data_IF_624334931386
#
_entry.id   IF_624334931386
#
_cell.length_a   1.000
_cell.length_b   1.000
_cell.length_c   1.000
_cell.angle_alpha   90.00
_cell.angle_beta   90.00
_cell.angle_gamma   90.00
#
_symmetry.space_group_name_H-M   'P 1'
#
loop_
_entity.id
_entity.type
_entity.pdbx_description
1 polymer ?
#
# COMPACT_ATOMS: atom_id res chain seq x y z
N UNK A 1 -13.27 29.86 16.47
CA UNK A 1 -12.04 29.12 15.82
C UNK A 1 -12.69 28.00 15.65
N UNK A 2 -12.03 27.13 14.63
CA UNK A 2 -12.22 25.52 14.13
C UNK A 2 -11.14 25.03 13.88
N UNK A 3 -10.72 23.67 14.32
CA UNK A 3 -10.25 22.90 14.28
C UNK A 3 -10.22 22.05 12.83
N UNK A 4 -9.41 21.73 11.95
CA UNK A 4 -9.28 21.59 10.71
C UNK A 4 -8.22 20.66 10.56
N UNK A 5 -7.92 19.96 9.02
CA UNK A 5 -6.71 19.24 8.59
C UNK A 5 -6.10 18.64 9.70
N UNK A 6 -6.66 17.80 10.34
CA UNK A 6 -5.83 16.60 10.92
C UNK A 6 -5.60 15.63 10.25
N UNK A 7 -4.07 15.30 10.76
CA UNK A 7 -2.96 14.84 9.88
C UNK A 7 -2.15 13.83 10.40
N UNK A 8 -1.88 13.03 10.57
CA UNK A 8 -1.06 12.00 10.96
C UNK A 8 0.18 11.07 9.52
N UNK A 9 1.34 11.73 9.97
CA UNK A 9 2.70 11.62 9.67
C UNK A 9 2.52 12.41 8.20
N UNK A 10 1.56 13.39 8.11
CA UNK A 10 1.49 14.97 7.44
C UNK A 10 0.76 13.96 6.43
N UNK A 11 -0.42 13.29 6.22
CA UNK A 11 -1.36 12.41 5.59
C UNK A 11 -2.73 12.82 6.34
N UNK A 12 -3.58 12.36 6.02
CA UNK A 12 -4.97 13.10 5.84
C UNK A 12 -5.89 11.29 5.99
N UNK A 13 -5.99 11.13 7.43
CA UNK A 13 -6.80 9.38 7.43
C UNK A 13 -5.78 8.32 6.94
N UNK A 14 -4.52 8.49 7.06
CA UNK A 14 -3.20 7.66 6.20
C UNK A 14 -3.65 6.06 6.41
N UNK A 15 -3.77 5.28 5.64
CA UNK A 15 -3.47 3.87 5.78
C UNK A 15 -2.13 3.12 5.57
N UNK A 16 -1.88 2.12 6.74
CA UNK A 16 -0.58 1.78 6.53
C UNK A 16 0.23 2.47 7.30
N UNK A 17 0.16 3.06 8.29
CA UNK A 17 1.33 3.40 8.72
C UNK A 17 2.30 2.68 9.53
N UNK A 18 4.12 2.37 9.26
CA UNK A 18 4.50 1.41 10.10
C UNK A 18 5.64 2.30 10.65
N UNK A 19 5.14 2.78 11.86
CA UNK A 19 5.66 3.47 12.81
C UNK A 19 5.24 4.22 13.62
N UNK A 20 6.04 4.99 14.75
CA UNK A 20 4.59 5.87 15.64
C UNK A 20 4.59 7.14 14.72
N UNK A 21 3.73 7.67 15.18
CA UNK A 21 3.02 8.54 14.72
C UNK A 21 3.12 10.09 14.96
N UNK A 22 3.10 11.12 14.52
CA UNK A 22 3.00 12.39 14.57
C UNK A 22 1.71 13.12 14.19
N UNK A 23 1.55 13.87 15.00
CA UNK A 23 -0.10 14.27 14.74
C UNK A 23 0.06 16.08 14.73
N UNK A 24 -0.86 16.32 13.97
CA UNK A 24 -0.93 17.92 13.46
C UNK A 24 -2.64 18.63 13.16
N UNK A 25 -2.32 19.77 13.49
CA UNK A 25 -3.91 20.17 13.02
C UNK A 25 -3.68 21.23 12.54
N UNK A 26 -4.96 22.06 12.02
CA UNK A 26 -4.40 23.52 11.46
C UNK A 26 -5.93 24.35 12.40
N UNK A 27 -5.81 25.60 12.70
CA UNK A 27 -6.66 25.98 13.16
C UNK A 27 -7.21 27.62 11.96
N UNK A 28 -8.36 27.60 12.23
CA UNK A 28 -9.15 28.44 11.25
C UNK A 28 -10.35 29.37 12.42
N UNK A 29 -9.51 30.55 12.19
CA UNK A 29 -10.99 31.47 12.88
C UNK A 29 -11.06 32.97 12.26
N UNK A 30 -12.34 33.24 12.63
CA UNK A 30 -12.63 34.75 11.69
C UNK A 30 -12.15 35.82 12.47
N UNK A 31 -11.55 35.97 13.76
CA UNK A 31 -11.32 36.65 15.23
C UNK A 31 -9.88 37.01 14.69
N UNK A 32 -9.22 37.77 14.56
CA UNK A 32 -8.12 38.51 14.74
C UNK A 32 -7.02 37.90 16.21
N UNK A 33 -6.16 37.60 15.74
CA UNK A 33 -5.33 37.35 16.94
C UNK A 33 -5.30 35.86 17.75
N UNK A 34 -6.71 35.19 16.97
CA UNK A 34 -6.95 33.80 17.59
C UNK A 34 -5.72 33.17 17.65
N UNK A 35 -5.09 32.39 18.31
CA UNK A 35 -3.99 31.77 18.90
C UNK A 35 -4.27 30.40 19.82
N UNK A 36 -3.91 29.00 19.40
CA UNK A 36 -3.99 28.21 20.45
C UNK A 36 -3.58 27.90 22.08
N UNK A 37 -4.10 28.67 22.44
CA UNK A 37 -3.32 28.01 24.52
C UNK A 37 -3.22 26.76 25.44
N UNK A 38 -4.54 26.13 25.31
CA UNK A 38 -4.36 24.97 25.60
C UNK A 38 -4.64 23.49 24.10
N UNK A 39 -3.75 22.34 24.68
CA UNK A 39 -4.35 21.02 23.16
C UNK A 39 -4.70 19.68 24.07
N UNK A 40 -5.82 18.84 24.25
CA UNK A 40 -5.82 17.52 24.78
C UNK A 40 -6.06 16.25 23.75
N UNK A 41 -5.54 15.41 23.26
CA UNK A 41 -5.56 14.74 22.37
C UNK A 41 -5.52 13.17 22.92
N UNK A 42 -6.62 12.57 22.42
CA UNK A 42 -6.96 11.09 23.01
C UNK A 42 -6.98 10.41 21.77
N UNK A 43 -6.22 9.09 22.20
CA UNK A 43 -6.28 7.78 20.87
C UNK A 43 -7.02 6.40 21.01
N UNK A 44 -7.90 5.85 20.43
CA UNK A 44 -8.30 5.11 21.04
C UNK A 44 -8.78 4.16 19.39
N UNK A 45 -8.47 2.42 19.95
CA UNK A 45 -8.62 1.28 19.16
C UNK A 45 -9.62 2.10 18.47
N UNK A 46 -10.41 1.50 17.34
CA UNK A 46 -11.69 1.68 16.91
C UNK A 46 -12.90 0.54 17.29
N UNK A 47 -12.23 -0.61 17.17
CA UNK A 47 -13.00 -2.02 17.25
C UNK A 47 -13.60 -2.16 18.90
N UNK A 48 -12.21 -1.77 19.56
CA UNK A 48 -12.26 -2.19 21.54
C UNK A 48 -13.25 -0.65 22.19
N UNK A 49 -12.81 0.70 21.37
CA UNK A 49 -13.19 1.54 22.18
C UNK A 49 -11.77 2.03 23.19
N UNK A 50 -11.03 1.28 23.23
CA UNK A 50 -9.83 1.25 23.95
C UNK A 50 -8.92 2.30 23.97
N UNK A 51 -8.95 3.92 24.75
CA UNK A 51 -7.66 4.20 24.69
C UNK A 51 -6.70 4.03 25.30
N UNK A 52 -5.57 4.26 24.03
CA UNK A 52 -3.82 3.81 24.26
C UNK A 52 -3.51 5.10 24.26
N UNK A 53 -3.68 6.22 24.32
CA UNK A 53 -3.42 7.29 24.78
C UNK A 53 -4.49 8.31 24.78
N UNK A 54 -3.78 9.35 25.99
CA UNK A 54 -4.72 10.45 26.74
C UNK A 54 -3.63 11.47 27.13
N UNK A 55 -3.43 12.48 26.75
CA UNK A 55 -2.28 13.96 26.57
C UNK A 55 -2.61 14.13 28.23
N UNK A 56 -4.20 14.39 28.84
CA UNK A 56 -4.10 15.75 29.55
C UNK A 56 -4.39 16.38 28.71
N UNK A 57 -4.99 18.05 29.41
CA UNK A 57 -4.77 19.24 28.75
C UNK A 57 -3.48 19.95 28.61
N UNK A 58 -2.33 19.85 27.40
CA UNK A 58 -1.41 20.42 27.28
C UNK A 58 -1.51 21.69 27.34
N UNK A 59 -0.80 22.56 27.49
CA UNK A 59 -0.48 24.47 27.49
C UNK A 59 0.70 24.46 26.54
N UNK A 60 -0.12 25.19 25.65
CA UNK A 60 0.90 25.41 24.71
C UNK A 60 0.58 25.61 23.45
N UNK A 61 1.18 26.66 22.17
CA UNK A 61 0.97 26.40 21.16
C UNK A 61 1.22 25.77 19.71
N UNK A 62 2.09 24.46 20.28
CA UNK A 62 1.92 23.26 19.19
C UNK A 62 1.21 22.72 18.80
N UNK A 63 0.58 22.68 17.62
CA UNK A 63 -0.03 21.95 16.98
C UNK A 63 0.31 21.27 15.27
N UNK A 64 1.76 21.08 15.77
CA UNK A 64 2.35 20.08 14.65
C UNK A 64 3.49 19.41 15.24
N UNK A 65 3.47 18.14 14.72
CA UNK A 65 4.81 17.30 15.42
C UNK A 65 4.97 16.82 16.76
N UNK A 66 3.59 16.79 17.52
CA UNK A 66 3.38 16.20 18.16
C UNK A 66 3.40 14.56 18.39
N UNK A 67 4.38 14.27 18.88
CA UNK A 67 4.81 12.99 18.67
C UNK A 67 3.69 12.01 19.66
N UNK A 68 3.39 10.46 18.85
CA UNK A 68 2.57 9.75 20.03
C UNK A 68 3.20 8.78 21.32
N UNK A 69 2.95 9.00 22.06
CA UNK A 69 3.65 9.13 23.63
C UNK A 69 2.98 8.06 24.43
N UNK A 70 1.81 7.14 23.66
CA UNK A 70 0.80 6.02 24.23
C UNK A 70 1.41 4.67 24.40
N UNK A 71 0.52 3.66 24.84
CA UNK A 71 1.04 2.65 24.45
C UNK A 71 1.39 1.78 22.89
N UNK A 72 2.13 0.63 22.57
CA UNK A 72 2.72 0.38 21.69
C UNK A 72 1.29 -0.33 20.97
N UNK A 73 1.71 0.48 19.69
CA UNK A 73 0.32 0.25 18.22
C UNK A 73 0.68 -0.46 18.56
N UNK A 74 -0.44 -1.44 17.65
CA UNK A 74 -0.44 -2.96 17.27
C UNK A 74 -0.69 -3.14 15.64
N UNK A 75 -0.02 -3.90 15.12
CA UNK A 75 0.10 -4.28 13.64
C UNK A 75 -1.54 -4.50 13.34
N UNK A 76 -2.20 -3.95 12.12
CA UNK A 76 -3.17 -3.70 11.32
C UNK A 76 -4.57 -3.29 11.96
N UNK A 77 -4.74 -2.71 12.92
CA UNK A 77 -5.09 -1.55 13.71
C UNK A 77 -5.63 -0.53 13.31
N UNK A 78 -7.11 0.16 13.37
CA UNK A 78 -7.69 1.40 12.84
C UNK A 78 -7.91 2.06 14.26
N UNK A 79 -7.48 2.96 14.09
CA UNK A 79 -7.13 4.30 15.34
C UNK A 79 -8.21 5.53 15.27
N UNK A 80 -9.27 5.87 16.08
CA UNK A 80 -9.44 7.01 16.52
C UNK A 80 -9.10 8.09 17.16
N UNK A 81 -8.53 9.01 16.77
CA UNK A 81 -8.02 10.29 17.32
C UNK A 81 -8.40 11.25 17.37
N UNK A 82 -8.81 12.11 18.38
CA UNK A 82 -9.80 13.40 18.78
C UNK A 82 -8.46 14.30 19.26
N UNK A 83 -8.30 15.87 18.60
CA UNK A 83 -7.78 17.03 19.42
C UNK A 83 -8.84 17.55 19.60
N UNK A 84 -8.88 18.28 21.10
CA UNK A 84 -9.32 19.27 22.06
C UNK A 84 -8.32 20.39 21.93
N UNK A 85 -9.14 21.39 21.62
CA UNK A 85 -8.23 22.69 21.55
C UNK A 85 -8.78 24.09 21.93
N UNK A 86 -8.51 24.64 22.97
CA UNK A 86 -8.87 25.73 23.49
C UNK A 86 -7.87 27.38 23.30
N UNK A 87 -8.63 28.23 22.77
CA UNK A 87 -7.94 29.35 21.93
C UNK A 87 -7.56 30.45 23.25
N UNK A 88 -6.36 31.49 23.25
CA UNK A 88 -6.69 32.38 24.04
C UNK A 88 -7.85 33.86 24.28
N UNK A 89 -8.99 33.25 23.84
CA UNK A 89 -10.27 33.84 23.84
C UNK A 89 -11.24 32.95 24.49
N UNK A 90 -10.81 31.79 24.73
CA UNK A 90 -11.46 30.94 25.48
C UNK A 90 -12.76 29.87 24.54
N UNK A 91 -12.21 30.37 23.39
CA UNK A 91 -12.85 29.73 22.27
C UNK A 91 -12.82 28.11 22.63
N UNK A 92 -13.52 27.02 22.49
CA UNK A 92 -13.27 25.71 22.14
C UNK A 92 -13.93 25.11 21.15
N UNK A 93 -12.75 24.39 20.39
CA UNK A 93 -12.90 23.58 19.41
C UNK A 93 -12.28 22.31 19.34
N UNK A 94 -13.27 20.86 18.75
CA UNK A 94 -13.00 19.61 19.09
C UNK A 94 -12.59 18.79 17.12
N UNK A 95 -11.81 18.16 17.06
CA UNK A 95 -11.99 17.22 15.97
C UNK A 95 -11.83 16.34 15.75
N UNK A 96 -12.04 14.81 14.99
CA UNK A 96 -11.68 13.72 14.53
C UNK A 96 -11.48 13.22 13.71
N UNK A 97 -10.88 12.38 13.92
CA UNK A 97 -9.81 11.65 12.44
C UNK A 97 -8.78 10.59 12.65
N UNK A 98 -8.79 9.42 11.35
CA UNK A 98 -8.65 7.99 11.23
C UNK A 98 -7.18 7.69 11.32
N UNK A 99 -6.12 6.84 11.74
CA UNK A 99 -5.05 5.86 11.23
C UNK A 99 -5.11 4.65 11.47
N UNK A 100 -4.46 3.85 10.46
CA UNK A 100 -4.28 2.47 10.29
C UNK A 100 -3.23 2.03 10.52
N UNK A 101 -2.73 1.38 11.32
CA UNK A 101 -1.50 0.45 11.25
C UNK A 101 -1.16 -0.28 10.11
N UNK A 102 0.52 -0.39 9.46
CA UNK A 102 0.61 -1.23 8.96
C UNK A 102 0.90 -2.78 9.84
N UNK A 103 1.63 -3.72 8.69
CA UNK A 103 2.81 -4.59 9.67
C UNK A 103 3.83 -3.78 10.58
N UNK A 104 3.57 -4.19 11.63
CA UNK A 104 4.24 -3.61 12.95
C UNK A 104 5.44 -4.94 13.12
N UNK A 105 5.24 -5.84 12.83
CA UNK A 105 6.18 -7.37 13.18
C UNK A 105 6.73 -7.80 11.51
N UNK A 106 7.66 -8.17 11.73
CA UNK A 106 8.38 -9.50 10.72
C UNK A 106 6.87 -10.53 10.38
N UNK A 107 6.77 -11.17 11.13
CA UNK A 107 5.50 -12.41 11.61
C UNK A 107 4.37 -11.84 10.94
N UNK A 108 3.54 -10.61 10.38
CA UNK A 108 3.02 -10.57 9.87
C UNK A 108 2.89 -11.16 8.35
N UNK A 109 3.72 -11.06 8.06
CA UNK A 109 3.63 -11.49 6.19
C UNK A 109 3.19 -12.56 6.62
N UNK A 110 2.39 -13.21 5.57
CA UNK A 110 2.07 -15.06 5.89
C UNK A 110 2.08 -15.37 3.95
N UNK A 111 2.26 -14.06 3.08
CA UNK A 111 2.71 -14.34 2.02
C UNK A 111 4.18 -14.82 1.62
N UNK A 112 4.38 -15.69 0.16
CA UNK A 112 5.78 -15.62 -0.12
C UNK A 112 6.14 -14.95 -1.45
N UNK A 113 6.96 -14.32 -1.64
CA UNK A 113 7.78 -14.01 -2.96
C UNK A 113 7.35 -15.29 -3.62
N UNK A 114 6.69 -14.31 -5.06
CA UNK A 114 6.59 -15.17 -6.22
C UNK A 114 7.54 -14.54 -7.46
N UNK A 115 7.77 -14.85 -8.70
CA UNK A 115 8.68 -14.35 -9.48
C UNK A 115 8.20 -14.78 -10.52
N UNK A 116 7.82 -14.11 -11.92
CA UNK A 116 7.84 -14.97 -13.12
C UNK A 116 8.91 -15.92 -14.01
N UNK A 117 8.41 -16.80 -13.90
CA UNK A 117 8.94 -17.91 -14.85
C UNK A 117 9.05 -17.80 -16.06
N UNK A 118 8.73 -16.63 -16.41
CA UNK A 118 8.89 -16.29 -18.24
C UNK A 118 10.76 -16.23 -18.19
N UNK A 119 10.55 -16.56 -19.67
CA UNK A 119 11.87 -16.68 -20.37
C UNK A 119 12.49 -15.41 -20.26
N UNK A 120 13.73 -14.72 -19.47
CA UNK A 120 14.50 -13.54 -19.05
C UNK A 120 14.47 -12.82 -20.71
N UNK A 121 14.50 -11.87 -21.09
CA UNK A 121 15.60 -11.06 -21.93
C UNK A 121 16.15 -10.65 -21.83
N UNK A 122 17.41 -10.41 -22.28
CA UNK A 122 19.00 -9.79 -21.35
C UNK A 122 18.64 -8.25 -21.56
N UNK A 123 18.67 -7.73 -20.66
CA UNK A 123 18.84 -6.61 -20.22
C UNK A 123 19.85 -5.50 -20.75
N UNK A 124 19.55 -4.82 -20.95
CA UNK A 124 20.85 -3.27 -21.71
C UNK A 124 20.78 -1.91 -21.52
N UNK A 125 21.00 -1.30 -22.16
CA UNK A 125 21.32 0.05 -22.01
C UNK A 125 20.61 0.42 -23.10
N UNK A 126 19.17 1.46 -23.30
CA UNK A 126 18.96 2.22 -24.48
C UNK A 126 17.28 1.11 -24.67
N UNK A 127 16.72 2.06 -25.53
CA UNK A 127 15.70 1.48 -25.96
C UNK A 127 15.22 0.03 -26.40
N UNK A 128 14.16 -0.88 -26.15
CA UNK A 128 14.07 -2.34 -26.60
C UNK A 128 15.08 -2.90 -25.79
N UNK A 129 16.07 -2.60 -25.10
CA UNK A 129 17.20 -3.23 -24.15
C UNK A 129 16.41 -4.22 -22.84
N UNK A 130 15.28 -3.90 -22.68
CA UNK A 130 14.74 -3.89 -21.25
C UNK A 130 13.52 -5.47 -21.18
N UNK A 131 13.39 -6.28 -20.67
CA UNK A 131 12.50 -6.84 -20.48
C UNK A 131 10.99 -6.52 -20.43
N UNK A 132 10.12 -6.73 -21.32
CA UNK A 132 8.67 -6.67 -21.37
C UNK A 132 7.76 -6.89 -19.79
N UNK A 133 7.11 -5.89 -19.72
CA UNK A 133 6.40 -5.75 -18.65
C UNK A 133 5.71 -7.18 -18.38
N UNK A 134 5.46 -7.53 -17.19
CA UNK A 134 5.31 -8.92 -16.85
C UNK A 134 3.64 -8.64 -15.95
N UNK A 135 2.74 -9.29 -16.60
CA UNK A 135 1.52 -9.69 -16.03
C UNK A 135 1.29 -10.76 -15.01
N UNK A 136 1.09 -10.20 -13.34
CA UNK A 136 0.75 -11.22 -12.69
C UNK A 136 -0.64 -11.43 -12.11
N UNK A 137 -1.34 -12.66 -12.34
CA UNK A 137 -2.75 -12.81 -12.40
C UNK A 137 -2.86 -14.01 -10.78
N UNK A 138 -4.04 -13.14 -10.06
CA UNK A 138 -4.25 -14.51 -9.07
C UNK A 138 -6.13 -14.23 -8.49
N UNK A 139 -6.69 -15.22 -9.42
CA UNK A 139 -8.34 -15.78 -9.13
C UNK A 139 -8.13 -16.07 -8.01
N UNK A 140 -9.23 -15.62 -7.06
CA UNK A 140 -10.04 -15.98 -6.00
C UNK A 140 -11.16 -16.22 -5.78
N UNK A 141 -12.05 -16.76 -4.69
CA UNK A 141 -13.55 -16.66 -4.35
C UNK A 141 -13.42 -16.38 -3.09
N UNK A 142 -14.40 -15.48 -3.17
CA UNK A 142 -15.63 -14.50 -2.06
C UNK A 142 -17.19 -15.16 -1.69
N UNK A 143 -16.79 -16.04 -0.80
CA UNK A 143 -18.46 -16.54 -0.49
C UNK A 143 -19.59 -15.98 0.33
N UNK A 144 -19.14 -14.70 0.46
CA UNK A 144 -19.52 -13.82 1.42
C UNK A 144 -19.58 -12.41 1.25
N UNK A 145 -20.40 -11.55 2.31
CA UNK A 145 -20.32 -10.43 2.19
C UNK A 145 -18.62 -9.61 2.78
N UNK A 146 -18.17 -8.42 2.16
CA UNK A 146 -17.27 -8.16 2.55
C UNK A 146 -17.52 -7.05 3.44
N UNK A 147 -16.99 -7.48 4.99
CA UNK A 147 -16.96 -6.16 5.78
C UNK A 147 -15.82 -4.91 5.89
N UNK A 148 -14.23 -5.76 5.32
CA UNK A 148 -13.20 -5.24 5.50
C UNK A 148 -12.26 -5.70 4.76
N UNK A 149 -11.52 -5.30 3.89
CA UNK A 149 -10.53 -5.76 3.46
C UNK A 149 -9.40 -4.72 2.84
N UNK A 150 -8.01 -5.60 3.30
CA UNK A 150 -7.16 -5.00 3.12
C UNK A 150 -6.15 -5.34 2.12
N UNK A 151 -5.61 -5.04 1.07
CA UNK A 151 -4.46 -5.68 0.12
C UNK A 151 -2.69 -4.81 0.43
N UNK A 152 -2.20 -5.48 1.36
CA UNK A 152 -0.38 -5.17 0.97
C UNK A 152 0.50 -5.72 0.15
N UNK A 153 0.62 -4.64 -0.58
CA UNK A 153 1.57 -5.41 -1.94
C UNK A 153 2.86 -4.36 -2.25
N UNK A 154 3.73 -5.17 -2.96
CA UNK A 154 5.12 -4.42 -3.35
C UNK A 154 5.70 -5.61 -4.63
N UNK A 155 6.77 -5.22 -5.07
CA UNK A 155 7.26 -5.78 -6.23
C UNK A 155 8.74 -5.34 -6.58
N UNK A 156 9.48 -6.15 -6.87
CA UNK A 156 10.54 -5.98 -7.42
C UNK A 156 10.18 -5.28 -9.34
N UNK A 157 10.95 -4.19 -9.02
CA UNK A 157 9.86 -3.15 -10.16
C UNK A 157 9.04 -2.46 -9.60
N UNK A 158 8.10 -1.86 -10.42
CA UNK A 158 7.06 -0.46 -10.88
C UNK A 158 5.80 -1.45 -10.78
N UNK A 159 4.56 -1.11 -10.14
CA UNK A 159 3.70 -2.27 -10.56
C UNK A 159 2.52 -1.01 -10.69
N UNK A 160 1.30 -1.55 -11.84
CA UNK A 160 -0.06 -1.06 -11.34
C UNK A 160 -0.94 -2.12 -11.12
N UNK A 161 -2.25 -1.89 -9.68
CA UNK A 161 -2.37 -2.96 -9.56
C UNK A 161 -4.35 -2.58 -10.00
N UNK A 162 -4.77 -3.85 -10.31
CA UNK A 162 -5.94 -3.71 -11.03
C UNK A 162 -6.96 -4.96 -9.75
N UNK A 163 -7.98 -4.87 -9.89
CA UNK A 163 -8.97 -5.65 -9.13
C UNK A 163 -10.27 -5.71 -9.55
N UNK A 164 -10.66 -6.69 -10.56
CA UNK A 164 -11.63 -7.23 -11.18
C UNK A 164 -11.82 -6.24 -12.46
N UNK A 165 -10.31 -6.11 -13.09
CA UNK A 165 -10.17 -4.86 -13.77
C UNK A 165 -10.15 -3.46 -13.80
N UNK A 166 -10.55 -3.37 -12.65
CA UNK A 166 -10.56 -1.74 -12.03
C UNK A 166 -9.28 -1.55 -11.58
N UNK A 167 -8.79 -0.05 -11.63
CA UNK A 167 -7.53 0.38 -11.30
C UNK A 167 -8.43 0.49 -9.83
N UNK A 168 -7.61 -0.15 -8.51
CA UNK A 168 -8.20 0.33 -7.42
C UNK A 168 -7.41 1.72 -6.71
N UNK A 169 -6.97 2.88 -7.49
CA UNK A 169 -6.19 4.17 -6.73
C UNK A 169 -5.44 4.92 -8.13
N UNK A 170 -5.02 5.88 -7.76
CA UNK A 170 -4.58 6.95 -9.10
C UNK A 170 -2.79 6.96 -8.33
N UNK A 171 -2.66 5.93 -7.29
CA UNK A 171 -1.02 5.89 -7.31
C UNK A 171 -0.63 5.63 -8.73
N UNK A 172 0.65 6.32 -8.62
CA UNK A 172 1.71 6.00 -10.02
C UNK A 172 3.12 5.58 -9.58
N UNK A 173 3.82 4.43 -10.06
CA UNK A 173 5.28 4.61 -9.72
C UNK A 173 5.62 3.09 -8.35
N UNK A 174 4.86 3.00 -7.86
CA UNK A 174 4.80 1.99 -6.31
C UNK A 174 5.36 1.17 -6.88
N UNK A 175 5.84 0.47 -6.12
CA UNK A 175 6.03 0.74 -4.07
C UNK A 175 6.57 2.01 -3.86
N UNK A 176 7.14 2.67 -5.36
CA UNK A 176 8.28 3.96 -4.96
C UNK A 176 9.74 3.41 -4.64
N UNK A 177 10.66 4.06 -4.83
CA UNK A 177 11.79 4.27 -5.06
C UNK A 177 12.51 3.87 -3.42
N UNK A 178 13.72 3.05 -3.29
CA UNK A 178 14.25 3.18 -2.04
C UNK A 178 15.26 2.42 -2.05
N UNK A 179 16.04 2.37 -1.35
CA UNK A 179 17.27 1.58 -1.02
C UNK A 179 17.18 -0.03 -1.12
N UNK A 180 16.63 -0.68 -1.91
CA UNK A 180 16.22 -2.15 -2.13
C UNK A 180 16.91 -2.70 -1.80
N UNK A 181 18.71 -2.59 -1.16
CA UNK A 181 19.51 -3.41 -0.89
C UNK A 181 19.28 -3.85 0.78
N UNK A 182 18.28 -2.57 1.34
CA UNK A 182 18.19 -2.43 2.66
C UNK A 182 16.85 -2.30 3.09
N UNK A 183 16.05 -1.53 2.34
CA UNK A 183 14.72 -1.33 2.33
C UNK A 183 13.98 -1.76 1.01
N UNK A 184 12.77 -2.25 1.28
CA UNK A 184 11.46 -2.24 -0.02
C UNK A 184 10.14 -2.06 0.57
N UNK A 185 9.62 -0.84 -0.26
CA UNK A 185 8.42 -0.08 0.14
C UNK A 185 7.42 -1.28 -0.10
N UNK A 186 6.22 -1.29 0.62
CA UNK A 186 4.30 -1.95 0.13
C UNK A 186 3.95 -0.32 0.39
N UNK A 187 2.77 -0.83 -0.12
CA UNK A 187 1.74 0.07 0.06
C UNK A 187 0.82 -0.82 0.31
N UNK A 188 -0.34 -0.24 1.27
CA UNK A 188 -1.55 -0.79 1.43
C UNK A 188 -2.37 -0.32 1.00
N UNK A 189 -3.80 -1.03 0.37
CA UNK A 189 -5.04 -0.63 -0.20
C UNK A 189 -6.34 -0.99 0.56
N UNK A 190 -7.46 -0.37 0.38
CA UNK A 190 -8.82 -0.90 0.83
C UNK A 190 -9.54 -1.16 -0.19
N UNK A 191 -9.27 -2.73 -0.37
CA UNK A 191 -10.46 -3.41 -1.46
C UNK A 191 -11.85 -3.50 -0.92
N UNK A 192 -12.28 -3.21 0.50
CA UNK A 192 -13.30 -3.51 1.10
C UNK A 192 -14.58 -3.32 0.08
N UNK A 193 -14.91 -2.36 -0.93
CA UNK A 193 -16.31 -1.85 -1.84
C UNK A 193 -15.62 -2.70 -3.45
N UNK A 194 -14.30 -2.96 -3.77
CA UNK A 194 -14.07 -3.50 -4.94
C UNK A 194 -13.99 -5.34 -4.92
N UNK A 195 -14.16 -5.99 -3.92
CA UNK A 195 -14.37 -7.12 -3.90
C UNK A 195 -15.99 -7.70 -3.90
N UNK A 196 -16.25 -8.19 -4.90
CA UNK A 196 -17.65 -9.28 -5.28
C UNK A 196 -18.01 -10.62 -4.57
N UNK A 197 -19.25 -11.12 -4.38
CA UNK A 197 -18.91 -12.13 -3.97
C UNK A 197 -19.02 -13.25 -5.50
N UNK A 198 -18.35 -14.50 -4.87
CA UNK A 198 -18.30 -14.79 -6.58
C UNK A 198 -16.53 -15.11 -6.69
N UNK A 199 -16.11 -15.00 -7.93
CA UNK A 199 -15.04 -14.94 -7.98
C UNK A 199 -14.37 -13.59 -8.45
N UNK A 200 -13.39 -13.46 -8.04
CA UNK A 200 -12.33 -11.78 -7.94
C UNK A 200 -11.05 -12.47 -8.53
N UNK A 201 -10.12 -11.01 -9.01
CA UNK A 201 -8.72 -11.24 -9.57
C UNK A 201 -8.00 -9.66 -9.32
N UNK A 202 -7.17 -10.52 -8.60
CA UNK A 202 -5.80 -9.62 -8.37
C UNK A 202 -5.05 -9.18 -9.50
N UNK A 203 -4.80 -8.07 -10.02
CA UNK A 203 -3.87 -7.88 -11.06
C UNK A 203 -3.01 -7.16 -10.67
N UNK A 204 -1.12 -7.72 -11.02
CA UNK A 204 -0.40 -6.49 -11.14
C UNK A 204 0.36 -6.60 -12.99
N UNK A 205 0.25 -5.11 -13.22
CA UNK A 205 1.09 -5.61 -13.86
C UNK A 205 2.24 -4.29 -13.53
N UNK A 206 3.41 -5.11 -14.32
CA UNK A 206 4.99 -4.89 -13.40
C UNK A 206 5.74 -4.79 -14.64
N UNK A 207 5.93 -3.16 -14.20
CA UNK A 207 7.75 -2.76 -14.89
C UNK A 207 8.84 -2.89 -14.39
N UNK A 208 9.86 -2.27 -15.29
CA UNK A 208 11.32 -2.85 -14.61
C UNK A 208 11.38 -1.47 -13.30
N UNK A 209 10.85 -0.12 -13.67
CA UNK A 209 11.30 0.80 -12.80
C UNK A 209 12.79 1.11 -12.31
N UNK A 210 12.66 1.24 -11.47
CA UNK A 210 14.24 2.13 -10.70
C UNK A 210 15.11 0.96 -10.23
N UNK A 211 14.30 -0.89 -9.87
CA UNK A 211 14.61 -1.51 -9.01
C UNK A 211 15.74 -2.21 -10.61
N UNK A 212 15.28 -2.35 -11.80
CA UNK A 212 15.77 -2.83 -12.97
C UNK A 212 16.78 -2.38 -13.58
N UNK A 213 16.68 -0.65 -13.41
CA UNK A 213 17.25 0.05 -14.39
C UNK A 213 18.58 0.20 -14.68
N UNK A 214 18.96 -0.07 -15.67
CA UNK A 214 20.11 0.01 -16.31
C UNK A 214 21.57 0.80 -15.88
N UNK A 215 20.59 2.15 -15.82
CA UNK A 215 21.58 3.49 -15.83
C UNK A 215 21.91 3.64 -14.26
N UNK A 216 20.76 3.08 -13.43
CA UNK A 216 20.57 3.55 -12.58
C UNK A 216 20.54 2.29 -11.36
N UNK A 217 21.05 1.21 -12.04
CA UNK A 217 20.92 0.07 -11.75
C UNK A 217 21.57 -0.22 -9.84
N UNK A 218 20.72 -0.40 -8.98
CA UNK A 218 20.91 -0.60 -7.74
C UNK A 218 21.79 -1.45 -7.56
N UNK A 219 22.00 -2.54 -8.45
CA UNK A 219 22.71 -3.98 -8.16
C UNK A 219 23.02 -4.50 -9.48
N UNK A 220 24.15 -4.66 -10.33
CA UNK A 220 23.93 -5.42 -11.31
C UNK A 220 23.49 -6.94 -11.34
N UNK A 221 23.52 -7.80 -9.99
CA UNK A 221 22.69 -8.69 -10.08
C UNK A 221 21.12 -9.14 -9.89
N UNK A 222 20.82 -7.15 -10.07
CA UNK A 222 19.24 -7.24 -10.27
C UNK A 222 18.82 -7.21 -11.75
N UNK A 223 19.77 -7.64 -12.25
CA UNK A 223 19.82 -7.03 -14.33
C UNK A 223 19.30 -8.43 -14.51
N UNK A 224 19.56 -9.44 -13.70
CA UNK A 224 19.51 -10.78 -14.26
C UNK A 224 18.37 -11.66 -13.21
N UNK A 225 17.42 -10.74 -13.23
CA UNK A 225 16.36 -11.48 -11.98
C UNK A 225 15.21 -10.94 -12.41
N UNK A 226 14.21 -11.74 -12.51
CA UNK A 226 12.55 -11.57 -12.79
C UNK A 226 11.36 -10.89 -12.62
N UNK A 227 10.71 -10.21 -12.55
CA UNK A 227 10.16 -9.40 -11.80
C UNK A 227 9.31 -10.59 -10.81
N UNK A 228 9.29 -10.05 -9.70
CA UNK A 228 8.75 -10.75 -8.45
C UNK A 228 7.51 -9.62 -7.72
N UNK A 229 6.58 -10.27 -7.25
CA UNK A 229 5.55 -9.88 -6.45
C UNK A 229 5.14 -10.62 -5.11
N UNK A 230 4.91 -9.77 -4.56
CA UNK A 230 4.58 -9.88 -2.51
C UNK A 230 3.23 -9.60 -2.96
N UNK A 231 2.38 -10.18 -2.06
CA UNK A 231 1.10 -9.72 -1.63
C UNK A 231 0.28 -10.33 -0.65
N UNK A 232 -0.43 -9.83 -0.20
CA UNK A 232 -1.11 -10.49 0.89
C UNK A 232 -2.86 -9.57 1.55
N UNK A 233 -3.57 -10.12 0.73
CA UNK A 233 -5.30 -9.96 1.12
C UNK A 233 -5.76 -10.53 2.12
N UNK A 234 -6.57 -9.49 3.10
CA UNK A 234 -6.84 -10.23 4.21
C UNK A 234 -8.20 -9.22 4.61
N UNK A 235 -9.23 -10.18 4.67
CA UNK A 235 -10.54 -10.03 4.51
C UNK A 235 -11.30 -10.50 6.09
N UNK A 236 -12.35 -9.84 6.15
CA UNK A 236 -13.54 -10.12 7.04
C UNK A 236 -14.66 -9.74 6.69
N UNK A 237 -15.20 -11.12 6.73
CA UNK A 237 -16.52 -11.07 5.92
C UNK A 237 -17.54 -10.68 7.10
N UNK A 238 -18.94 -9.90 6.78
CA UNK A 238 -20.06 -9.72 7.82
C UNK A 238 -20.43 -10.94 8.48
N UNK A 239 -19.82 -12.43 8.48
CA UNK A 239 -20.37 -13.32 9.58
C UNK A 239 -19.19 -13.69 10.29
N UNK A 240 -18.09 -12.47 10.53
CA UNK A 240 -16.91 -12.62 11.53
C UNK A 240 -16.19 -13.44 10.80
N UNK A 241 -15.89 -14.32 9.66
CA UNK A 241 -14.96 -15.10 9.29
C UNK A 241 -13.90 -13.98 8.41
N UNK A 242 -12.50 -14.87 8.80
CA UNK A 242 -11.49 -14.06 8.17
C UNK A 242 -10.56 -15.21 7.33
N UNK A 243 -10.34 -14.21 6.01
CA UNK A 243 -10.27 -15.29 4.95
C UNK A 243 -8.40 -14.01 4.25
N UNK A 244 -7.86 -14.69 4.07
CA UNK A 244 -6.24 -14.85 3.04
C UNK A 244 -6.32 -14.81 2.11
N UNK A 245 -5.89 -13.99 0.61
CA UNK A 245 -5.16 -14.20 -0.29
C UNK A 245 -3.90 -14.13 -0.63
N UNK A 246 -2.89 -15.19 -0.59
CA UNK A 246 -1.77 -14.68 -0.85
C UNK A 246 -0.63 -15.34 -2.15
N UNK A 247 0.27 -14.08 -2.42
CA UNK A 247 1.09 -14.68 -3.48
C UNK A 247 1.47 -15.97 -2.89
N UNK A 248 1.29 -16.85 -4.03
CA UNK A 248 2.38 -18.27 -3.90
C UNK A 248 1.61 -18.86 -5.64
N UNK A 249 1.84 -20.18 -5.54
CA UNK A 249 2.20 -20.96 -6.79
C UNK A 249 0.91 -20.86 -7.49
N UNK A 250 -0.36 -20.42 -7.18
CA UNK A 250 -1.08 -20.26 -8.16
C UNK A 250 -1.57 -18.72 -8.52
N UNK A 251 -0.74 -17.79 -8.44
CA UNK A 251 -0.19 -16.68 -8.93
C UNK A 251 -0.01 -16.94 -10.75
N UNK A 252 -0.18 -16.56 -11.69
CA UNK A 252 -0.19 -17.09 -13.02
C UNK A 252 0.35 -15.72 -13.30
N UNK A 253 1.23 -16.16 -14.85
CA UNK A 253 2.00 -15.06 -15.19
C UNK A 253 2.12 -14.79 -16.54
N UNK A 254 2.26 -13.75 -17.22
CA UNK A 254 2.38 -13.77 -18.92
C UNK A 254 2.96 -12.40 -19.19
N UNK A 255 3.52 -12.33 -20.21
CA UNK A 255 3.97 -10.74 -20.77
C UNK A 255 2.69 -10.08 -21.64
N UNK A 256 2.54 -9.08 -21.61
CA UNK A 256 1.36 -7.90 -22.17
C UNK A 256 1.93 -7.05 -23.34
N UNK A 257 1.58 -5.96 -23.65
CA UNK A 257 1.44 -5.11 -24.73
C UNK A 257 3.03 -4.59 -24.25
N UNK A 258 3.03 -4.39 -23.38
CA UNK A 258 4.47 -3.15 -23.24
C UNK A 258 5.70 -4.48 -23.27
N UNK A 259 6.40 -4.09 -24.28
CA UNK A 259 7.67 -5.21 -24.68
C UNK A 259 8.63 -4.68 -23.82
N UNK A 260 8.70 -3.21 -23.47
CA UNK A 260 10.07 -2.71 -22.85
C UNK A 260 9.52 -1.22 -22.13
N UNK A 261 10.35 -1.23 -20.71
CA UNK A 261 10.09 0.05 -20.09
C UNK A 261 11.30 0.50 -19.73
N UNK A 262 11.12 1.96 -19.20
CA UNK A 262 12.53 2.25 -18.73
C UNK A 262 11.93 3.84 -18.23
N UNK A 263 12.65 4.36 -17.33
CA UNK A 263 12.35 5.45 -16.73
C UNK A 263 13.48 6.87 -17.53
N UNK A 264 14.17 6.20 -18.29
CA UNK A 264 15.18 7.11 -19.08
C UNK A 264 14.67 7.24 -20.67
N UNK A 265 14.83 5.67 -21.12
CA UNK A 265 14.76 5.28 -22.10
C UNK A 265 13.53 5.34 -23.20
N UNK A 266 12.41 5.19 -21.91
CA UNK A 266 11.18 5.48 -22.45
C UNK A 266 10.27 3.70 -23.02
N UNK A 267 9.26 3.46 -23.44
CA UNK A 267 8.63 2.65 -23.66
C UNK A 267 8.37 2.31 -24.92
N UNK A 268 8.51 0.51 -25.20
CA UNK A 268 8.06 0.30 -26.26
C UNK A 268 6.15 -0.78 -26.44
N UNK A 269 5.68 -0.24 -26.60
CA UNK A 269 4.04 -0.73 -26.66
C UNK A 269 3.74 -1.75 -28.37
N UNK A 270 3.51 -2.42 -28.02
CA UNK A 270 2.48 -3.35 -29.56
C UNK A 270 1.51 -3.80 -28.53
N UNK A 271 0.55 -2.99 -29.45
CA UNK A 271 -1.19 -3.46 -29.14
C UNK A 271 -1.83 -4.62 -29.43
N UNK A 272 -0.86 -5.49 -30.62
CA UNK A 272 -1.44 -6.66 -30.77
C UNK A 272 -1.09 -7.82 -29.35
N UNK A 273 -0.27 -7.50 -28.86
CA UNK A 273 -0.02 -8.17 -27.47
C UNK A 273 -1.20 -7.76 -26.35
N UNK A 274 -2.44 -6.47 -26.87
CA UNK A 274 -3.15 -6.75 -25.58
C UNK A 274 -3.80 -8.38 -25.71
N UNK A 275 -4.16 -8.00 -23.69
CA UNK A 275 -5.12 -9.29 -23.27
C UNK A 275 -6.39 -8.36 -22.74
N UNK A 276 -7.26 -8.14 -23.52
CA UNK A 276 -8.54 -7.85 -22.96
C UNK A 276 -8.87 -8.37 -22.03
N UNK A 277 -9.57 -7.43 -20.69
CA UNK A 277 -9.87 -8.41 -19.82
C UNK A 277 -8.73 -9.44 -18.36
N UNK A 278 -7.61 -9.50 -19.24
CA UNK A 278 -6.99 -10.18 -18.16
C UNK A 278 -6.85 -10.32 -16.76
N UNK A 279 -7.43 -9.24 -16.21
CA UNK A 279 -7.41 -8.57 -14.41
C UNK A 279 -9.00 -8.88 -13.96
N UNK A 280 -9.70 -9.52 -15.12
CA UNK A 280 -11.38 -9.46 -14.80
C UNK A 280 -11.83 -10.77 -14.32
N UNK A 281 -12.27 -11.65 -13.38
CA UNK A 281 -13.51 -12.72 -13.47
C UNK A 281 -13.76 -13.25 -15.06
N UNK A 282 -13.28 -14.18 -15.28
CA UNK A 282 -13.79 -15.51 -16.48
C UNK A 282 -12.85 -15.47 -17.35
N UNK A 283 -11.53 -14.86 -16.99
CA UNK A 283 -10.52 -14.50 -18.31
C UNK A 283 -9.98 -16.48 -18.72
N UNK A 284 -9.91 -16.37 -19.35
CA UNK A 284 -8.86 -17.77 -19.74
C UNK A 284 -7.67 -17.92 -19.55
N UNK A 285 -6.85 -18.28 -18.42
CA UNK A 285 -5.61 -18.24 -17.71
C UNK A 285 -4.96 -19.30 -17.81
N UNK A 286 -5.35 -19.96 -18.66
CA UNK A 286 -4.94 -21.94 -18.84
C UNK A 286 -3.28 -21.66 -19.66
N UNK A 287 -3.34 -20.79 -20.35
CA UNK A 287 -2.10 -21.07 -21.49
C UNK A 287 -0.62 -20.22 -20.48
N UNK A 288 -1.07 -19.33 -19.48
CA UNK A 288 -0.43 -18.53 -18.59
C UNK A 288 0.53 -19.28 -17.77
N UNK A 289 1.61 -19.18 -17.57
CA UNK A 289 2.80 -19.88 -16.73
C UNK A 289 2.96 -19.49 -15.29
N UNK A 290 2.83 -20.05 -14.58
CA UNK A 290 2.63 -20.27 -12.70
C UNK A 290 3.97 -19.61 -12.63
N UNK A 291 3.60 -18.66 -11.87
CA UNK A 291 4.92 -18.13 -10.74
C UNK A 291 5.38 -19.05 -9.80
N UNK A 292 6.88 -18.65 -9.90
CA UNK A 292 7.51 -19.98 -8.91
C UNK A 292 8.04 -19.16 -7.57
N UNK A 293 8.50 -19.76 -7.10
CA UNK A 293 8.72 -19.12 -5.96
C UNK A 293 10.41 -18.64 -6.07
N UNK A 294 10.56 -17.25 -5.17
CA UNK A 294 11.71 -16.64 -5.71
C UNK A 294 13.05 -17.15 -4.50
N UNK A 295 13.61 -18.10 -5.30
CA UNK A 295 15.25 -18.16 -4.43
C UNK A 295 15.88 -17.11 -3.50
N UNK A 296 15.48 -16.34 -3.53
CA UNK A 296 16.24 -14.79 -3.10
C UNK A 296 15.68 -13.99 -2.17
N UNK A 297 14.86 -13.96 -1.42
CA UNK A 297 14.93 -12.63 -0.21
C UNK A 297 14.42 -13.40 0.93
N UNK A 298 15.11 -13.60 2.03
CA UNK A 298 14.61 -12.93 3.72
C UNK A 298 15.17 -11.18 3.28
N UNK A 299 14.33 -10.56 3.12
CA UNK A 299 14.31 -9.06 3.77
C UNK A 299 14.40 -9.33 5.33
N UNK A 300 15.50 -9.68 5.65
CA UNK A 300 15.69 -9.25 7.21
C UNK A 300 15.19 -7.89 7.71
N UNK A 301 13.61 -8.03 8.30
CA UNK A 301 12.66 -6.87 9.10
C UNK A 301 13.50 -6.19 9.98
#
# INVERSE_FOLDING_TARGET
>A
MEVTKLRVLHMEEPLGIDRNPYFSWKLESQQNDTVQSTYHITVREQDSDKIVWDTGVQHGRANAFIPYGGAPLRSKTRYCWEVRVEDNHGGVSDATSYFETAFLNAGDWKADWVESALPIKKRGKGLGKQCPATMFRKSFFVDGNVQKARLYATCHGVYRLTVNGKKVDDREMAPEYSSYEKVLCYQVYDLTDMLEKGENVIGLYVGEGWYFCGETAMSPKALKESHAVLFQLEMELADGEKKMVLSDGGVKTSYGPVQSSDLFAGEVYDAREEKIGWDAPGYDDARWTPARPCKKQSYEN
#
